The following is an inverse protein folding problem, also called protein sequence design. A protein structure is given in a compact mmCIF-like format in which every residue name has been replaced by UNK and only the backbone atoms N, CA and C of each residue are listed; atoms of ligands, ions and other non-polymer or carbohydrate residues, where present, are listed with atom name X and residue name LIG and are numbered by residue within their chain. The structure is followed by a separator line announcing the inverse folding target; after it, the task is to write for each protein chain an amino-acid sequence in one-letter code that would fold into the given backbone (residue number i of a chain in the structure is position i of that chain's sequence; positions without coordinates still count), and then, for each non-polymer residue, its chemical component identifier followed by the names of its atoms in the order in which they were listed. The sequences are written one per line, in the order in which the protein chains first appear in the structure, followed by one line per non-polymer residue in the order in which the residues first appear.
data_IF_653518266061
#
_entry.id   IF_653518266061
#
_cell.length_a   1.000
_cell.length_b   1.000
_cell.length_c   1.000
_cell.angle_alpha   90.00
_cell.angle_beta   90.00
_cell.angle_gamma   90.00
#
_symmetry.space_group_name_H-M   'P 1'
#
loop_
_entity.id
_entity.type
_entity.pdbx_description
1 polymer ?
#
# COMPACT_ATOMS: atom_id res chain seq x y z
N UNK A 1 1.64 -19.91 -16.48
CA UNK A 1 0.82 -19.01 -16.60
C UNK A 1 1.15 -17.54 -16.08
N UNK A 2 1.98 -16.69 -16.63
CA UNK A 2 2.46 -15.81 -15.71
C UNK A 2 1.45 -14.41 -16.32
N UNK A 3 0.14 -14.12 -14.84
CA UNK A 3 -0.51 -13.35 -15.27
C UNK A 3 0.27 -11.81 -15.53
N UNK A 4 -0.56 -10.85 -16.50
CA UNK A 4 0.30 -10.14 -16.64
C UNK A 4 0.28 -8.90 -15.49
N UNK A 5 1.21 -9.05 -15.37
CA UNK A 5 0.88 -7.50 -14.27
C UNK A 5 0.67 -6.21 -14.47
N UNK A 6 -0.56 -5.99 -14.71
CA UNK A 6 -0.78 -4.52 -14.96
C UNK A 6 -0.07 -3.41 -14.05
N UNK A 7 0.98 -3.06 -15.01
CA UNK A 7 1.57 -1.54 -14.91
C UNK A 7 1.00 -0.53 -14.69
N UNK A 8 0.65 0.59 -13.99
CA UNK A 8 0.30 1.24 -14.12
C UNK A 8 1.03 2.55 -14.40
N UNK A 9 1.05 2.96 -14.95
CA UNK A 9 1.75 4.59 -15.10
C UNK A 9 0.78 5.76 -14.93
N UNK A 10 1.48 6.41 -14.39
CA UNK A 10 0.92 7.31 -13.90
C UNK A 10 1.66 8.58 -14.38
N UNK A 11 1.39 9.14 -15.39
CA UNK A 11 2.16 10.69 -15.96
C UNK A 11 1.51 11.49 -15.29
N UNK A 12 2.57 12.07 -14.25
CA UNK A 12 2.69 12.96 -13.84
C UNK A 12 2.53 14.71 -13.96
N UNK A 13 1.71 15.36 -14.18
CA UNK A 13 1.43 16.55 -14.83
C UNK A 13 2.96 17.46 -14.16
N UNK A 14 3.09 17.93 -15.09
CA UNK A 14 4.64 19.05 -14.62
C UNK A 14 4.18 20.22 -13.26
N UNK A 15 4.72 19.86 -12.78
CA UNK A 15 4.82 21.24 -11.12
C UNK A 15 4.53 20.33 -10.23
N UNK A 16 4.27 18.87 -10.43
CA UNK A 16 3.41 17.92 -8.84
C UNK A 16 4.74 17.90 -8.08
N UNK A 17 4.32 18.27 -6.98
CA UNK A 17 5.64 17.90 -6.12
C UNK A 17 5.70 17.01 -5.09
N UNK A 18 6.39 16.49 -4.16
CA UNK A 18 6.34 14.92 -2.86
C UNK A 18 5.24 15.49 -2.60
N UNK A 19 5.02 16.74 -2.12
CA UNK A 19 3.74 17.28 -1.22
C UNK A 19 2.36 16.46 -1.66
N UNK A 20 1.64 17.26 -3.17
CA UNK A 20 1.16 16.60 -3.89
C UNK A 20 1.02 14.76 -3.94
N UNK A 21 1.80 13.97 -4.17
CA UNK A 21 1.86 12.33 -4.01
C UNK A 21 1.69 12.28 -2.92
N UNK A 22 2.14 12.99 -1.45
CA UNK A 22 1.74 12.87 -0.63
C UNK A 22 -0.02 12.83 0.16
N UNK A 23 -0.45 13.77 -0.43
CA UNK A 23 -2.16 13.72 -0.96
C UNK A 23 -2.90 12.75 -1.53
N UNK A 24 -2.24 12.06 -2.69
CA UNK A 24 -3.06 11.25 -3.22
C UNK A 24 -2.62 9.80 -2.91
N UNK A 25 -1.73 9.64 -2.15
CA UNK A 25 -1.37 8.68 -0.90
C UNK A 25 -2.38 8.77 -0.11
N UNK A 26 -2.93 9.67 0.45
CA UNK A 26 -3.97 9.61 1.73
C UNK A 26 -5.18 9.36 1.22
N UNK A 27 -5.56 10.15 0.04
CA UNK A 27 -6.82 9.79 -1.11
C UNK A 27 -6.91 8.14 -1.13
N UNK A 28 -5.87 8.20 -1.13
CA UNK A 28 -6.14 5.79 -1.20
C UNK A 28 -6.03 5.30 -0.24
N UNK A 29 -5.98 5.86 1.16
CA UNK A 29 -5.63 4.89 2.23
C UNK A 29 -6.72 3.96 2.39
N UNK A 30 -8.22 4.87 2.61
CA UNK A 30 -9.52 4.14 2.55
C UNK A 30 -9.82 3.18 1.92
N UNK A 31 -9.43 3.42 0.27
CA UNK A 31 -9.92 2.41 -0.61
C UNK A 31 -8.72 0.67 -0.11
N UNK A 32 -7.74 1.44 -0.35
CA UNK A 32 -6.69 -0.05 0.52
C UNK A 32 -7.38 -0.45 1.51
N UNK A 33 -7.84 0.36 2.96
CA UNK A 33 -8.23 -0.33 3.98
C UNK A 33 -9.54 -1.68 3.88
N UNK A 34 -10.47 -0.51 2.46
CA UNK A 34 -11.53 -1.63 2.27
C UNK A 34 -11.45 -2.70 1.61
N UNK A 35 -10.24 -2.90 0.60
CA UNK A 35 -9.92 -4.13 0.43
C UNK A 35 -9.25 -5.11 1.32
N UNK A 36 -8.69 -4.51 1.82
CA UNK A 36 -7.64 -5.37 3.11
C UNK A 36 -9.01 -5.77 3.92
N UNK A 37 -9.64 -5.41 4.48
CA UNK A 37 -11.05 -5.81 5.37
C UNK A 37 -11.69 -6.73 4.57
N UNK A 38 -11.77 -6.56 2.98
CA UNK A 38 -12.64 -7.85 2.17
C UNK A 38 -12.04 -8.97 2.22
N UNK A 39 -10.96 -8.97 1.98
CA UNK A 39 -9.91 -10.15 2.16
C UNK A 39 -9.43 -10.60 3.61
N UNK A 40 -9.57 -9.86 4.56
CA UNK A 40 -9.83 -10.28 6.24
C UNK A 40 -10.88 -11.20 6.29
N UNK A 41 -12.18 -10.89 5.49
CA UNK A 41 -13.58 -11.68 5.62
C UNK A 41 -13.30 -12.72 4.54
N UNK A 42 -12.50 -12.95 4.18
CA UNK A 42 -12.56 -14.49 3.02
C UNK A 42 -11.39 -15.40 3.18
N UNK A 43 -10.69 -14.56 4.66
CA UNK A 43 -9.62 -15.66 5.63
C UNK A 43 -10.65 -15.60 6.65
N UNK A 44 -11.59 -15.73 7.11
CA UNK A 44 -12.61 -15.83 7.93
C UNK A 44 -12.37 -15.03 9.05
N UNK A 45 -12.09 -13.93 9.25
CA UNK A 45 -11.60 -12.96 9.80
C UNK A 45 -10.59 -12.94 11.20
N UNK A 46 -9.50 -13.81 10.87
CA UNK A 46 -8.78 -13.95 11.78
C UNK A 46 -7.74 -13.33 11.27
N UNK A 47 -6.85 -13.06 12.79
CA UNK A 47 -5.63 -12.82 12.30
C UNK A 47 -4.36 -13.60 11.95
N UNK A 48 -3.58 -13.78 10.67
CA UNK A 48 -3.08 -15.13 10.34
C UNK A 48 -1.83 -14.85 9.12
N UNK A 49 -1.30 -15.94 8.91
CA UNK A 49 0.39 -15.56 8.34
C UNK A 49 0.35 -14.83 6.92
N UNK A 50 -0.97 -15.05 6.35
CA UNK A 50 -1.66 -14.05 5.12
C UNK A 50 -1.41 -12.61 5.23
N UNK A 51 -1.53 -11.87 6.79
CA UNK A 51 -1.47 -10.93 6.54
C UNK A 51 -0.21 -10.22 6.38
N UNK A 52 1.09 -11.27 6.43
CA UNK A 52 2.37 -10.88 6.50
C UNK A 52 2.72 -11.04 4.93
N UNK A 53 2.36 -12.29 4.48
CA UNK A 53 2.81 -12.36 3.07
C UNK A 53 2.04 -11.63 2.29
N UNK A 54 0.89 -10.41 2.40
CA UNK A 54 0.02 -10.08 1.83
C UNK A 54 0.86 -8.83 2.09
N UNK A 55 1.50 -8.33 3.05
CA UNK A 55 2.27 -6.95 3.19
C UNK A 55 3.58 -7.15 2.47
N UNK A 56 4.15 -8.23 2.56
CA UNK A 56 5.65 -8.67 1.72
C UNK A 56 5.17 -8.53 0.15
N UNK A 57 3.91 -8.75 0.00
CA UNK A 57 3.84 -9.17 -1.71
C UNK A 57 3.36 -7.44 -1.69
N UNK A 58 2.75 -6.42 -1.11
CA UNK A 58 2.41 -5.29 -1.27
C UNK A 58 3.45 -4.41 -1.71
N UNK A 59 4.30 -4.71 -0.33
CA UNK A 59 5.73 -3.87 -0.70
C UNK A 59 6.74 -3.96 -1.83
N UNK A 60 7.12 -5.32 -1.97
CA UNK A 60 7.93 -5.85 -2.81
C UNK A 60 7.18 -5.84 -4.57
N UNK A 61 6.02 -5.79 -4.89
CA UNK A 61 5.38 -4.49 -5.63
C UNK A 61 5.00 -3.26 -5.69
N UNK A 62 5.88 -2.90 -4.88
CA UNK A 62 5.31 -1.18 -5.02
C UNK A 62 6.92 -0.72 -5.13
N UNK A 63 6.79 -0.80 -6.92
CA UNK A 63 7.91 -0.16 -7.47
C UNK A 63 7.54 0.93 -8.27
N UNK A 64 8.21 2.07 -7.43
CA UNK A 64 7.80 3.59 -8.31
C UNK A 64 9.19 3.99 -8.57
N UNK A 65 9.21 4.10 -10.14
CA UNK A 65 10.10 4.16 -11.03
C UNK A 65 9.95 5.59 -11.27
N UNK A 66 10.77 6.90 -11.03
CA UNK A 66 10.29 8.13 -11.42
C UNK A 66 11.79 8.23 -12.53
N UNK A 67 11.50 8.77 -13.91
CA UNK A 67 12.49 9.13 -14.58
C UNK A 67 12.73 10.77 -14.62
N UNK A 68 14.04 11.22 -14.33
CA UNK A 68 14.31 12.73 -13.97
C UNK A 68 14.21 13.42 -12.98
N UNK A 69 13.82 12.51 -11.95
CA UNK A 69 13.58 13.10 -10.56
C UNK A 69 14.85 13.38 -9.93
N UNK A 70 14.72 14.08 -8.85
CA UNK A 70 16.66 14.60 -8.08
C UNK A 70 16.32 12.91 -7.49
N UNK A 71 17.11 12.38 -7.02
CA UNK A 71 16.97 10.91 -6.54
C UNK A 71 16.57 11.25 -4.76
N UNK A 72 16.85 11.72 -3.68
CA UNK A 72 16.27 12.33 -2.56
C UNK A 72 14.72 12.35 -2.55
N UNK A 73 14.04 13.04 -3.81
CA UNK A 73 12.60 12.98 -3.31
C UNK A 73 11.89 11.60 -3.76
N UNK A 74 12.59 11.20 -4.78
CA UNK A 74 11.89 9.83 -4.97
C UNK A 74 12.41 8.86 -3.84
N UNK A 75 13.37 8.55 -3.44
CA UNK A 75 13.45 8.01 -2.17
C UNK A 75 12.28 8.26 -0.82
N UNK A 76 12.18 9.40 -0.52
CA UNK A 76 10.86 10.15 0.63
C UNK A 76 9.94 9.54 -0.16
N UNK A 77 9.64 9.60 -1.39
CA UNK A 77 8.12 9.35 -1.73
C UNK A 77 8.16 7.95 -1.61
N UNK A 78 8.93 6.70 -2.01
CA UNK A 78 9.63 5.37 -1.57
C UNK A 78 8.77 5.15 -0.62
N UNK A 79 9.51 5.64 0.49
CA UNK A 79 9.50 5.47 2.02
C UNK A 79 7.67 6.16 2.50
N UNK A 80 7.32 7.32 2.04
CA UNK A 80 6.14 7.37 2.15
C UNK A 80 4.95 6.25 1.75
N UNK A 81 4.89 5.93 0.65
CA UNK A 81 4.25 4.56 -0.23
C UNK A 81 4.57 3.58 0.82
N UNK A 82 5.62 2.95 0.85
CA UNK A 82 5.66 2.30 1.88
C UNK A 82 5.23 2.03 3.22
N UNK A 83 5.37 3.10 3.57
CA UNK A 83 4.41 3.45 5.07
C UNK A 83 2.83 3.38 5.11
N UNK A 84 2.56 3.77 3.97
CA UNK A 84 0.90 3.61 3.75
C UNK A 84 0.69 2.43 4.02
N UNK A 85 1.39 1.51 3.20
CA UNK A 85 1.23 -0.01 2.56
C UNK A 85 0.79 -0.79 3.88
N UNK A 86 2.15 -0.45 4.71
CA UNK A 86 2.34 -1.26 6.12
C UNK A 86 1.51 -0.62 7.22
N UNK A 87 1.36 0.47 7.29
CA UNK A 87 0.21 1.29 8.39
C UNK A 87 -1.52 0.67 7.62
N UNK A 88 -1.50 0.71 6.79
CA UNK A 88 -2.68 -0.31 6.07
C UNK A 88 -3.04 -1.45 6.67
N UNK A 89 -2.02 -2.45 6.26
CA UNK A 89 -1.66 -4.15 6.92
C UNK A 89 -1.90 -3.61 8.75
N UNK A 90 -1.38 -3.05 8.98
CA UNK A 90 -1.44 -3.44 10.75
C UNK A 90 -2.47 -2.44 10.95
N UNK A 91 -3.19 -1.79 10.35
CA UNK A 91 -4.79 -1.35 11.34
C UNK A 91 -5.83 -2.20 10.90
N UNK A 92 -6.00 -3.10 9.71
CA UNK A 92 -6.57 -4.42 10.08
C UNK A 92 -5.63 -5.82 10.85
N UNK A 93 -4.83 -5.69 11.10
CA UNK A 93 -3.86 -6.20 11.65
C UNK A 93 -4.66 -6.50 13.30
N UNK A 94 -4.74 -5.40 13.73
CA UNK A 94 -4.84 -4.76 15.08
C UNK A 94 -6.33 -4.95 15.42
N UNK A 95 -7.38 -4.64 13.97
CA UNK A 95 -8.97 -4.51 14.56
C UNK A 95 -8.78 -6.69 14.18
N UNK A 96 -8.07 -7.15 13.93
CA UNK A 96 -8.61 -8.53 13.76
C UNK A 96 -8.17 -9.00 15.13
N UNK A 97 -7.33 -8.72 15.50
CA UNK A 97 -6.55 -9.22 17.17
C UNK A 97 -7.59 -8.97 17.79
N UNK A 98 -7.71 -7.56 18.16
CA UNK A 98 -9.14 -7.12 18.57
C UNK A 98 -10.46 -7.68 19.23
N UNK A 99 -11.06 -8.24 17.66
CA UNK A 99 -11.90 -8.96 17.63
C UNK A 99 -12.01 -10.33 18.16
N UNK A 100 -10.37 -11.14 17.61
CA UNK A 100 -10.58 -12.39 18.33
C UNK A 100 -10.14 -12.53 19.82
N UNK A 101 -9.87 -11.30 20.61
CA UNK A 101 -9.81 -11.08 22.11
C UNK A 101 -11.35 -10.63 22.80
N UNK A 102 -12.47 -10.95 22.13
CA UNK A 102 -13.40 -10.38 22.41
C UNK A 102 -14.54 -11.67 22.70
#
# INVERSE_FOLDING_TARGET
MTEPTRRFEIDLPSGLTVAHLGGLLVALQPALLTTIRALAKQHGNKPGPWLDELEKDLVSHANIVAEGGAAAELETTKQMATALLQSAVDIVRDELIAAENK
#
